data_IF_854131722935
#
_entry.id   IF_854131722935
#
_cell.length_a   1.000
_cell.length_b   1.000
_cell.length_c   1.000
_cell.angle_alpha   90.00
_cell.angle_beta   90.00
_cell.angle_gamma   90.00
#
_symmetry.space_group_name_H-M   'P 1'
#
loop_
_entity.id
_entity.type
_entity.pdbx_description
1 polymer ?
#
# COMPACT_ATOMS: atom_id res chain seq x y z
N UNK A 1 -4.97 -26.84 91.19
CA UNK A 1 -3.62 -26.76 90.72
C UNK A 1 -3.68 -26.62 89.40
N UNK A 2 -2.87 -25.19 89.26
CA UNK A 2 -2.73 -24.58 87.73
C UNK A 2 -2.55 -24.96 87.05
N UNK A 3 -2.54 -25.02 85.71
CA UNK A 3 -1.35 -25.14 84.87
C UNK A 3 -2.14 -24.21 83.62
N UNK A 4 -1.45 -23.19 83.25
CA UNK A 4 -2.16 -22.37 82.71
C UNK A 4 -1.13 -22.17 80.91
N UNK A 5 -1.96 -21.74 80.17
CA UNK A 5 -1.84 -20.69 78.95
C UNK A 5 -0.93 -21.83 77.81
N UNK A 6 -1.55 -21.85 76.68
CA UNK A 6 -0.69 -21.46 75.71
C UNK A 6 -2.14 -21.17 74.44
N UNK A 7 -1.55 -19.56 74.28
CA UNK A 7 -2.11 -18.75 73.52
C UNK A 7 -3.21 -19.48 71.90
N UNK A 8 -4.30 -19.21 71.63
CA UNK A 8 -4.59 -17.96 70.46
C UNK A 8 -3.80 -17.96 69.55
N UNK A 9 -4.32 -18.18 68.18
CA UNK A 9 -4.44 -17.63 67.30
C UNK A 9 -4.82 -18.05 66.01
N UNK A 10 -6.17 -17.47 65.16
CA UNK A 10 -6.68 -17.60 63.56
C UNK A 10 -5.55 -17.04 62.66
N UNK A 11 -4.77 -17.95 61.48
CA UNK A 11 -4.12 -17.13 60.64
C UNK A 11 -4.91 -15.89 60.26
N UNK A 12 -4.48 -14.82 59.82
CA UNK A 12 -4.68 -13.83 59.39
C UNK A 12 -5.21 -13.57 58.17
N UNK A 13 -6.77 -13.12 57.44
CA UNK A 13 -7.20 -12.70 56.78
C UNK A 13 -6.45 -11.26 56.17
N UNK A 14 -5.32 -11.46 55.62
CA UNK A 14 -4.89 -10.06 54.82
C UNK A 14 -4.84 -9.99 53.30
N UNK A 15 -5.33 -9.81 52.44
CA UNK A 15 -5.13 -9.81 50.96
C UNK A 15 -5.71 -9.55 50.00
N UNK A 16 -6.97 -8.21 50.22
CA UNK A 16 -7.18 -7.37 49.50
C UNK A 16 -6.49 -6.66 48.58
N UNK A 17 -5.69 -7.87 47.63
CA UNK A 17 -5.31 -6.97 46.53
C UNK A 17 -6.07 -6.95 45.35
N UNK A 18 -6.55 -5.66 44.90
CA UNK A 18 -7.21 -5.04 44.12
C UNK A 18 -6.86 -5.70 42.62
N UNK A 19 -7.89 -5.81 42.28
CA UNK A 19 -7.73 -6.56 41.00
C UNK A 19 -7.38 -4.96 39.85
N UNK A 20 -6.05 -4.57 39.48
CA UNK A 20 -5.91 -3.84 38.55
C UNK A 20 -6.53 -4.60 36.89
N UNK A 21 -7.45 -3.91 36.76
CA UNK A 21 -7.58 -4.13 35.61
C UNK A 21 -6.88 -3.19 34.56
N UNK A 22 -5.87 -3.11 34.46
CA UNK A 22 -4.87 -2.49 33.06
C UNK A 22 -5.45 -2.82 31.88
N UNK A 23 -6.56 -1.98 31.16
CA UNK A 23 -7.21 -1.74 30.33
C UNK A 23 -6.26 -1.42 29.44
N UNK A 24 -5.27 -2.58 28.64
CA UNK A 24 -4.83 -2.29 27.71
C UNK A 24 -5.53 -1.88 26.48
N UNK A 25 -5.70 -1.09 26.03
CA UNK A 25 -6.49 -0.63 24.90
C UNK A 25 -5.23 -0.77 23.65
N UNK A 26 -4.73 -1.77 23.13
CA UNK A 26 -3.32 -1.49 21.78
C UNK A 26 -3.07 -3.20 21.64
N UNK A 27 -4.58 -3.13 21.19
CA UNK A 27 -4.45 -4.94 20.23
C UNK A 27 -3.69 -4.99 18.87
N UNK A 28 -3.00 -4.39 18.35
CA UNK A 28 -2.29 -4.35 17.16
C UNK A 28 -0.86 -4.36 17.45
N UNK A 29 0.03 -4.97 17.73
CA UNK A 29 0.93 -4.74 17.22
C UNK A 29 1.69 -5.05 16.26
N UNK A 30 2.27 -4.14 15.56
CA UNK A 30 2.86 -3.26 14.55
C UNK A 30 3.82 -4.06 13.96
N UNK A 31 4.56 -4.45 15.21
CA UNK A 31 6.02 -4.68 14.54
C UNK A 31 6.23 -6.09 15.31
N UNK A 32 7.10 -6.63 14.34
CA UNK A 32 7.84 -8.26 15.05
C UNK A 32 9.21 -7.66 15.41
N UNK A 33 9.60 -8.66 16.37
CA UNK A 33 10.43 -8.76 17.82
C UNK A 33 12.10 -9.39 17.44
N UNK A 34 12.25 -9.39 15.70
CA UNK A 34 13.46 -10.26 15.38
C UNK A 34 13.93 -9.34 14.23
N UNK A 35 15.07 -8.66 13.72
CA UNK A 35 15.74 -8.14 13.19
C UNK A 35 15.83 -8.50 11.45
N UNK A 36 15.84 -10.09 11.43
CA UNK A 36 15.62 -10.26 9.97
C UNK A 36 14.71 -10.40 9.24
N UNK A 37 13.71 -10.40 10.12
CA UNK A 37 12.45 -10.60 9.53
C UNK A 37 11.73 -9.29 9.23
N UNK A 38 12.14 -8.35 10.26
CA UNK A 38 11.90 -6.88 10.36
C UNK A 38 12.79 -5.64 9.26
N UNK A 39 13.59 -6.43 8.94
CA UNK A 39 14.73 -5.83 7.55
C UNK A 39 13.96 -6.36 6.24
N UNK A 40 13.47 -7.63 5.95
CA UNK A 40 12.78 -7.97 4.94
C UNK A 40 11.73 -7.33 4.95
N UNK A 41 10.80 -7.04 5.94
CA UNK A 41 9.65 -6.52 5.23
C UNK A 41 9.96 -4.73 5.14
N UNK A 42 11.07 -3.98 5.37
CA UNK A 42 11.49 -2.61 5.73
C UNK A 42 11.76 -2.64 4.47
N UNK A 43 12.97 -3.36 3.87
CA UNK A 43 13.34 -3.36 2.31
C UNK A 43 11.89 -3.82 1.34
N UNK A 44 10.99 -4.75 1.71
CA UNK A 44 9.88 -5.10 0.79
C UNK A 44 8.76 -4.02 0.70
N UNK A 45 8.54 -3.39 2.03
CA UNK A 45 7.97 -1.74 2.06
C UNK A 45 8.54 -0.64 1.16
N UNK A 46 10.16 -0.43 1.47
CA UNK A 46 10.81 0.45 0.86
C UNK A 46 10.65 0.24 -0.92
N UNK A 47 11.09 -1.23 -1.02
CA UNK A 47 10.74 -1.50 -2.59
C UNK A 47 9.39 -1.36 -3.14
N UNK A 48 8.06 -1.53 -2.93
CA UNK A 48 7.29 -1.34 -2.72
C UNK A 48 6.61 0.29 -2.80
N UNK A 49 7.12 1.43 -2.35
CA UNK A 49 7.49 2.41 -2.44
C UNK A 49 8.29 2.94 -3.68
N UNK A 50 9.03 2.41 -3.61
CA UNK A 50 10.29 3.01 -4.89
C UNK A 50 9.53 2.61 -6.48
N UNK A 51 8.97 1.06 -6.26
CA UNK A 51 8.06 0.64 -7.24
C UNK A 51 6.83 1.60 -7.63
N UNK A 52 6.33 1.85 -6.64
CA UNK A 52 5.44 3.06 -7.09
C UNK A 52 5.46 4.19 -7.21
N UNK A 53 6.23 4.88 -6.41
CA UNK A 53 6.75 5.78 -7.12
C UNK A 53 7.35 6.19 -8.85
N UNK A 54 8.18 5.10 -9.22
CA UNK A 54 9.03 4.95 -10.21
C UNK A 54 7.68 4.61 -11.38
N UNK A 55 6.72 3.75 -10.83
CA UNK A 55 5.33 3.94 -11.34
C UNK A 55 4.46 5.02 -12.26
N UNK A 56 4.38 6.09 -10.90
CA UNK A 56 3.90 7.16 -10.93
C UNK A 56 4.69 8.27 -11.99
N UNK A 57 6.47 8.04 -11.88
CA UNK A 57 6.73 9.13 -12.83
C UNK A 57 7.20 8.80 -13.82
N UNK A 58 7.05 7.36 -14.54
CA UNK A 58 6.54 7.18 -15.57
C UNK A 58 5.50 7.35 -16.09
N UNK A 59 3.74 7.09 -15.47
CA UNK A 59 2.59 7.51 -16.13
C UNK A 59 2.89 9.20 -16.42
N UNK A 60 3.28 9.89 -15.49
CA UNK A 60 3.48 11.08 -15.57
C UNK A 60 4.46 11.61 -17.16
N UNK A 61 5.70 10.77 -17.18
CA UNK A 61 6.90 11.33 -18.38
C UNK A 61 6.15 10.73 -19.46
N UNK A 62 5.22 9.73 -19.16
CA UNK A 62 4.24 9.36 -20.50
C UNK A 62 3.50 10.62 -20.94
N UNK A 63 2.26 11.05 -19.96
CA UNK A 63 1.75 12.38 -20.30
C UNK A 63 2.26 13.51 -20.39
N UNK A 64 3.63 13.58 -20.21
CA UNK A 64 4.23 14.94 -21.12
C UNK A 64 5.05 14.52 -22.18
N UNK A 65 5.14 13.45 -22.41
CA UNK A 65 5.38 12.86 -24.45
C UNK A 65 4.26 12.83 -25.03
N UNK A 66 2.98 12.42 -24.46
CA UNK A 66 1.88 12.45 -25.04
C UNK A 66 1.21 13.96 -26.05
N UNK A 67 1.33 14.74 -24.42
CA UNK A 67 1.16 16.30 -24.49
C UNK A 67 2.32 16.94 -25.63
N UNK A 68 3.37 16.67 -26.24
CA UNK A 68 3.85 17.64 -26.93
C UNK A 68 3.26 17.20 -28.26
N UNK A 69 2.44 15.85 -28.23
CA UNK A 69 1.60 15.81 -29.87
C UNK A 69 0.45 17.20 -29.82
N UNK A 70 -0.12 17.63 -29.06
CA UNK A 70 -0.76 19.49 -28.81
C UNK A 70 0.02 20.59 -29.54
N UNK A 71 1.43 20.60 -29.19
CA UNK A 71 2.11 21.61 -29.88
C UNK A 71 1.76 22.02 -31.28
N UNK A 72 1.78 21.17 -32.55
CA UNK A 72 1.23 21.11 -33.49
C UNK A 72 -0.31 22.01 -33.60
N UNK A 73 -1.45 21.62 -32.62
CA UNK A 73 -3.15 22.15 -33.15
C UNK A 73 -2.21 23.69 -32.27
N UNK A 74 -1.80 23.79 -31.36
CA UNK A 74 -1.42 25.15 -30.47
C UNK A 74 -1.13 25.79 -31.78
N UNK A 75 -0.04 25.64 -32.30
CA UNK A 75 0.49 26.11 -33.50
C UNK A 75 -0.72 26.67 -34.63
N UNK A 76 -0.98 25.53 -34.64
CA UNK A 76 -2.48 25.50 -36.05
C UNK A 76 -3.36 26.97 -35.59
N UNK A 77 -3.71 26.76 -34.26
CA UNK A 77 -4.97 27.35 -33.67
C UNK A 77 -4.34 28.65 -33.34
N UNK A 78 -3.57 29.16 -32.98
CA UNK A 78 -2.78 30.20 -33.37
C UNK A 78 -2.48 31.10 -34.66
N UNK A 79 -2.01 30.27 -35.51
CA UNK A 79 -2.25 30.83 -36.92
C UNK A 79 -3.19 30.91 -37.46
N UNK A 80 -4.24 30.38 -37.51
CA UNK A 80 -5.42 30.30 -37.83
C UNK A 80 -6.28 31.80 -37.34
N UNK A 81 -6.18 31.43 -35.93
CA UNK A 81 -7.07 32.64 -35.32
C UNK A 81 -6.34 33.95 -35.78
N UNK A 82 -5.18 33.63 -35.95
CA UNK A 82 -4.36 35.33 -36.23
C UNK A 82 -4.61 35.65 -37.62
N UNK A 83 -4.99 34.53 -38.20
CA UNK A 83 -5.23 34.85 -39.80
C UNK A 83 -6.43 35.38 -40.12
N UNK A 84 -7.47 34.84 -39.22
CA UNK A 84 -9.06 35.15 -39.49
C UNK A 84 -9.25 36.64 -38.80
N UNK A 85 -8.36 37.02 -37.98
CA UNK A 85 -8.30 38.24 -37.36
C UNK A 85 -8.23 39.31 -38.06
N UNK A 86 -6.65 38.92 -38.66
CA UNK A 86 -6.11 40.13 -40.24
C UNK A 86 -7.45 39.85 -41.36
N UNK A 87 -7.64 38.70 -41.92
CA UNK A 87 -8.98 39.01 -42.63
C UNK A 87 -10.38 39.43 -42.08
N UNK A 88 -10.74 39.38 -41.40
CA UNK A 88 -11.82 40.35 -40.50
C UNK A 88 -11.58 41.81 -40.75
N UNK A 89 -10.06 42.24 -39.98
CA UNK A 89 -9.98 43.66 -40.40
C UNK A 89 -9.78 44.37 -41.79
N UNK A 90 -9.12 43.11 -43.20
CA UNK A 90 -8.78 43.87 -43.59
C UNK A 90 -10.50 44.24 -44.57
N UNK A 91 -10.89 43.02 -44.44
CA UNK A 91 -12.85 43.34 -44.84
C UNK A 91 -13.43 44.84 -44.23
N UNK A 92 -13.13 44.95 -43.11
CA UNK A 92 -13.75 45.76 -41.62
C UNK A 92 -13.38 47.19 -43.17
N UNK A 93 -11.82 47.30 -42.98
CA UNK A 93 -11.53 48.19 -44.05
C UNK A 93 -12.12 48.55 -45.63
N UNK A 94 -12.34 47.51 -46.07
CA UNK A 94 -12.66 47.69 -47.37
C UNK A 94 -14.11 48.03 -47.71
N UNK A 95 -14.58 47.70 -46.69
CA UNK A 95 -16.31 48.28 -46.44
C UNK A 95 -16.60 49.83 -46.31
N UNK A 96 -15.53 49.98 -46.11
CA UNK A 96 -15.72 51.51 -46.04
C UNK A 96 -15.60 52.73 -47.57
N UNK A 97 -15.84 51.71 -48.66
CA UNK A 97 -15.76 52.50 -49.96
C UNK A 97 -17.50 52.52 -50.30
N UNK A 98 -17.63 53.73 -50.96
CA UNK A 98 -19.19 53.66 -50.99
C UNK A 98 -19.29 52.75 -52.86
N UNK A 99 -20.69 52.14 -52.44
CA UNK A 99 -20.93 51.64 -54.14
C UNK A 99 -20.73 50.48 -54.15
N UNK A 100 -19.74 49.96 -53.71
CA UNK A 100 -19.05 48.54 -53.79
C UNK A 100 -18.68 47.50 -52.65
N UNK A 101 -18.72 48.18 -50.91
CA UNK A 101 -17.49 47.58 -49.97
C UNK A 101 -18.30 46.20 -50.07
N UNK A 102 -19.78 46.01 -49.96
CA UNK A 102 -20.54 44.59 -49.29
C UNK A 102 -19.58 43.29 -50.51
N UNK A 103 -19.84 43.45 -51.76
CA UNK A 103 -19.05 42.66 -53.03
C UNK A 103 -17.64 42.13 -52.28
N UNK A 104 -17.09 43.19 -52.27
CA UNK A 104 -15.69 43.61 -51.97
C UNK A 104 -15.37 42.97 -50.65
N UNK A 105 -16.02 42.92 -49.69
CA UNK A 105 -15.95 42.03 -48.21
C UNK A 105 -15.81 40.47 -48.10
N UNK A 106 -16.86 39.76 -49.20
CA UNK A 106 -17.20 38.62 -49.04
C UNK A 106 -16.20 37.85 -49.10
N UNK A 107 -15.69 38.01 -50.27
CA UNK A 107 -14.15 36.63 -50.28
C UNK A 107 -13.62 37.37 -48.80
N UNK A 108 -13.15 38.28 -48.17
CA UNK A 108 -12.07 38.38 -46.80
C UNK A 108 -13.03 37.79 -45.92
N UNK A 109 -14.66 37.98 -45.67
CA UNK A 109 -14.90 37.16 -44.78
C UNK A 109 -15.28 35.30 -44.72
N UNK A 110 -15.34 34.68 -45.97
CA UNK A 110 -15.22 33.54 -45.82
C UNK A 110 -13.88 33.28 -45.68
N UNK A 111 -12.88 33.65 -46.41
CA UNK A 111 -11.65 33.32 -46.04
C UNK A 111 -11.20 33.50 -44.09
N UNK A 112 -11.97 34.63 -43.80
CA UNK A 112 -11.69 34.54 -42.33
C UNK A 112 -12.73 33.19 -41.70
N UNK A 113 -13.72 33.11 -42.03
CA UNK A 113 -14.39 31.82 -41.51
C UNK A 113 -13.65 30.42 -41.48
N UNK A 114 -13.06 30.37 -42.90
CA UNK A 114 -12.53 29.14 -43.23
C UNK A 114 -10.80 29.04 -42.23
N UNK A 115 -10.31 30.33 -41.91
CA UNK A 115 -9.34 30.24 -41.05
C UNK A 115 -9.67 30.19 -39.86
N UNK A 116 -10.81 30.29 -39.29
CA UNK A 116 -11.31 30.27 -37.83
C UNK A 116 -11.67 28.37 -37.94
N UNK A 117 -12.17 28.00 -38.84
CA UNK A 117 -12.35 26.54 -39.30
C UNK A 117 -11.05 25.83 -38.83
N UNK A 118 -10.12 26.31 -38.76
CA UNK A 118 -8.52 25.75 -38.95
C UNK A 118 -8.29 25.56 -37.58
N UNK A 119 -8.39 27.26 -36.89
CA UNK A 119 -8.22 27.35 -35.57
C UNK A 119 -9.14 26.18 -34.95
N UNK A 120 -9.98 26.18 -34.94
CA UNK A 120 -11.33 24.95 -34.01
C UNK A 120 -11.10 23.77 -34.37
N UNK A 121 -10.28 23.17 -35.22
CA UNK A 121 -9.60 22.32 -35.55
C UNK A 121 -8.33 21.55 -34.62
N UNK A 122 -7.35 22.62 -34.80
CA UNK A 122 -6.39 22.61 -33.93
C UNK A 122 -6.74 22.99 -32.65
N UNK A 123 -8.02 23.56 -32.06
CA UNK A 123 -8.42 23.24 -30.72
C UNK A 123 -8.77 22.16 -30.49
N UNK A 124 -9.54 21.62 -31.41
CA UNK A 124 -10.40 20.10 -30.69
C UNK A 124 -9.09 19.11 -30.96
N UNK A 125 -8.44 19.10 -31.81
CA UNK A 125 -7.05 17.99 -31.99
C UNK A 125 -6.22 18.28 -30.45
N UNK A 126 -5.89 19.63 -29.86
CA UNK A 126 -5.14 19.40 -28.77
C UNK A 126 -6.33 18.89 -27.20
N UNK A 127 -7.65 19.28 -27.74
CA UNK A 127 -8.20 18.26 -26.51
C UNK A 127 -8.17 16.78 -26.28
N UNK A 128 -8.13 16.12 -27.90
CA UNK A 128 -8.05 14.72 -27.70
C UNK A 128 -7.19 14.30 -27.65
N UNK A 129 -5.80 14.91 -27.62
CA UNK A 129 -4.32 14.70 -27.24
C UNK A 129 -4.27 14.97 -26.09
N UNK A 130 -5.06 15.41 -25.14
CA UNK A 130 -5.25 15.77 -23.45
C UNK A 130 -5.88 14.61 -23.16
N UNK A 131 -7.28 14.44 -23.62
CA UNK A 131 -7.75 12.79 -23.09
C UNK A 131 -6.79 11.75 -23.35
N UNK A 132 -6.04 11.87 -24.72
CA UNK A 132 -5.40 10.28 -24.90
C UNK A 132 -4.20 10.35 -23.62
N UNK A 133 -3.93 11.41 -23.19
CA UNK A 133 -2.12 11.46 -22.69
C UNK A 133 -2.98 10.92 -21.34
N UNK A 134 -4.37 12.01 -20.54
CA UNK A 134 -4.80 11.21 -19.48
C UNK A 134 -5.14 9.29 -19.23
N UNK A 135 -5.90 9.26 -20.71
CA UNK A 135 -6.47 7.61 -20.12
C UNK A 135 -5.27 6.86 -20.55
N UNK A 136 -4.15 7.24 -21.09
CA UNK A 136 -2.79 6.20 -21.16
C UNK A 136 -2.13 5.78 -20.43
N UNK A 137 -2.07 7.48 -19.53
CA UNK A 137 -1.12 7.63 -17.87
C UNK A 137 -2.18 7.26 -17.01
N UNK A 138 -3.63 7.09 -16.95
CA UNK A 138 -3.96 6.47 -16.05
C UNK A 138 -4.27 4.87 -16.01
N UNK A 139 -3.94 4.16 -17.88
CA UNK A 139 -4.13 2.76 -17.54
C UNK A 139 -2.33 2.64 -17.13
N UNK A 140 -1.98 3.19 -17.71
CA UNK A 140 0.05 2.41 -17.04
C UNK A 140 -0.12 2.97 -15.45
N UNK A 141 -0.83 3.17 -14.96
CA UNK A 141 -0.75 3.49 -13.87
C UNK A 141 -1.28 2.17 -12.88
N UNK A 142 -2.20 2.50 -13.47
CA UNK A 142 -3.57 0.93 -12.75
C UNK A 142 -2.98 -0.88 -12.77
N UNK A 143 -2.37 -0.56 -13.93
CA UNK A 143 -1.46 -2.02 -13.87
C UNK A 143 -0.35 -2.20 -12.55
N UNK A 144 0.61 -1.54 -12.54
CA UNK A 144 1.62 -1.64 -11.28
C UNK A 144 1.09 -0.96 -9.95
N UNK A 145 -0.09 -1.14 -9.47
CA UNK A 145 -0.90 -0.50 -8.96
C UNK A 145 -1.95 -1.70 -8.30
N UNK A 146 -2.57 -2.25 -9.30
CA UNK A 146 -2.74 -3.61 -9.51
C UNK A 146 -1.90 -4.42 -8.97
N UNK A 147 -1.18 -4.87 -9.34
CA UNK A 147 0.40 -6.07 -9.31
C UNK A 147 0.34 -5.76 -7.60
N UNK A 148 0.39 -4.52 -7.07
CA UNK A 148 0.80 -4.53 -5.87
C UNK A 148 -0.45 -4.62 -4.78
N UNK A 149 -1.66 -4.55 -5.12
CA UNK A 149 -2.89 -4.10 -4.39
C UNK A 149 -3.30 -6.01 -4.49
N UNK A 150 -3.04 -6.56 -5.61
CA UNK A 150 -3.68 -7.97 -5.75
C UNK A 150 -2.42 -8.94 -4.99
N UNK A 151 -0.92 -8.64 -5.17
CA UNK A 151 0.00 -9.50 -5.12
C UNK A 151 0.36 -9.16 -3.74
N UNK A 152 0.49 -8.44 -3.59
CA UNK A 152 1.81 -8.19 -2.04
C UNK A 152 0.70 -7.69 -0.95
N UNK A 153 -0.62 -6.77 -0.84
CA UNK A 153 -1.43 -6.85 0.41
C UNK A 153 -2.19 -8.05 0.71
N UNK A 154 -2.44 -9.24 0.02
CA UNK A 154 -3.20 -10.24 0.43
C UNK A 154 -2.28 -10.94 1.19
N UNK A 155 -0.84 -11.37 0.51
CA UNK A 155 0.37 -11.73 1.26
C UNK A 155 0.90 -11.40 2.42
N UNK A 156 0.78 -9.94 2.79
CA UNK A 156 1.14 -8.78 4.15
C UNK A 156 -0.32 -9.14 5.21
N UNK A 157 -1.18 -9.35 4.45
CA UNK A 157 -2.76 -9.35 5.82
C UNK A 157 -2.56 -11.06 5.66
N UNK A 158 -2.26 -11.71 5.54
CA UNK A 158 -2.05 -13.35 5.57
C UNK A 158 -0.74 -13.52 6.35
N UNK A 159 0.54 -13.19 6.25
CA UNK A 159 1.31 -12.93 7.25
C UNK A 159 1.21 -12.63 8.62
N UNK A 160 0.40 -11.31 8.74
CA UNK A 160 0.01 -10.44 9.89
C UNK A 160 -1.18 -11.31 10.64
N UNK A 161 -2.21 -12.06 9.96
CA UNK A 161 -3.23 -12.76 10.84
C UNK A 161 -2.31 -14.12 11.64
N UNK A 162 -1.62 -14.79 10.94
CA UNK A 162 -1.04 -16.01 10.89
C UNK A 162 0.09 -15.51 12.36
N UNK A 163 0.65 -14.33 12.49
CA UNK A 163 1.46 -13.64 13.49
C UNK A 163 1.03 -13.60 14.50
N UNK A 164 -0.42 -12.55 13.92
CA UNK A 164 -1.17 -12.26 15.70
C UNK A 164 -1.61 -13.41 16.26
N UNK A 165 -2.35 -14.34 15.20
CA UNK A 165 -3.35 -16.04 16.15
C UNK A 165 -1.90 -16.55 16.73
N UNK A 166 -0.41 -16.80 15.96
CA UNK A 166 0.59 -17.27 16.82
C UNK A 166 0.39 -16.48 18.49
N UNK A 167 0.88 -15.28 18.75
CA UNK A 167 1.02 -13.77 19.50
C UNK A 167 -0.30 -14.46 20.54
N UNK A 168 -1.03 -14.17 19.74
CA UNK A 168 -2.08 -14.59 20.79
C UNK A 168 -2.70 -15.68 21.10
N UNK A 169 -2.47 -16.75 20.69
CA UNK A 169 -2.03 -18.21 21.18
C UNK A 169 -0.95 -18.47 22.55
N UNK A 170 0.12 -17.73 22.63
CA UNK A 170 1.27 -17.72 22.89
C UNK A 170 1.04 -16.96 24.49
N UNK A 171 0.00 -15.86 24.71
CA UNK A 171 -0.38 -15.14 25.31
C UNK A 171 -1.29 -16.24 26.33
N UNK A 172 -1.97 -17.28 26.07
CA UNK A 172 -2.94 -18.29 27.09
C UNK A 172 -2.08 -19.20 27.64
N UNK A 173 -3.19 -19.29 28.82
CA UNK A 173 -2.55 -20.65 29.74
C UNK A 173 -1.94 -22.02 29.30
N UNK A 174 -2.40 -21.89 28.10
CA UNK A 174 -2.42 -23.35 27.33
C UNK A 174 -1.53 -23.25 26.15
N UNK A 175 -0.60 -21.42 26.22
CA UNK A 175 -0.19 -21.88 24.73
C UNK A 175 1.01 -21.71 24.43
N UNK A 176 1.88 -22.43 25.68
CA UNK A 176 3.06 -23.38 25.26
C UNK A 176 2.95 -24.90 24.42
N UNK A 177 1.76 -25.27 24.94
CA UNK A 177 1.41 -26.87 24.55
C UNK A 177 0.81 -26.85 23.16
N UNK A 178 0.16 -26.14 22.73
CA UNK A 178 -0.45 -25.92 21.39
C UNK A 178 0.69 -25.22 20.28
N UNK A 179 1.29 -23.86 20.63
CA UNK A 179 2.71 -23.99 20.07
C UNK A 179 3.87 -25.39 19.57
N UNK A 180 4.28 -26.01 20.78
CA UNK A 180 4.87 -26.93 20.45
C UNK A 180 4.44 -28.10 19.57
N UNK A 181 2.41 -28.43 19.54
CA UNK A 181 1.85 -29.13 18.88
C UNK A 181 2.03 -28.97 17.63
N UNK A 182 1.90 -27.57 17.47
CA UNK A 182 1.56 -26.58 16.07
C UNK A 182 3.33 -26.89 15.47
N UNK A 183 4.92 -26.69 16.04
CA UNK A 183 5.86 -27.05 15.84
C UNK A 183 5.65 -28.64 15.65
N UNK A 184 5.45 -29.14 15.78
CA UNK A 184 4.98 -31.01 15.48
C UNK A 184 4.68 -30.93 14.46
N UNK A 185 3.84 -30.01 13.79
CA UNK A 185 2.74 -30.34 12.78
C UNK A 185 3.46 -29.82 11.51
N UNK A 186 3.83 -28.96 11.47
CA UNK A 186 4.38 -27.83 10.67
C UNK A 186 5.78 -27.50 10.52
N UNK A 187 7.06 -27.70 11.04
CA UNK A 187 8.09 -27.17 10.63
C UNK A 187 9.04 -29.00 10.22
N UNK A 188 9.62 -28.57 9.37
CA UNK A 188 10.69 -29.11 9.03
C UNK A 188 11.39 -30.66 9.68
N UNK A 189 11.41 -32.01 9.57
CA UNK A 189 11.95 -33.07 9.72
C UNK A 189 13.23 -32.69 10.11
N UNK A 190 13.90 -32.06 9.55
CA UNK A 190 15.56 -31.72 9.69
C UNK A 190 15.87 -30.81 10.87
N UNK A 191 14.89 -29.78 11.11
CA UNK A 191 14.90 -28.98 12.33
C UNK A 191 14.21 -29.62 13.79
N UNK A 192 13.74 -30.80 13.31
CA UNK A 192 12.78 -31.15 14.83
C UNK A 192 13.77 -32.65 15.28
N UNK A 193 14.34 -32.73 14.43
CA UNK A 193 16.15 -33.97 14.71
C UNK A 193 16.92 -33.42 15.33
N UNK A 194 17.04 -31.74 14.79
CA UNK A 194 18.03 -30.95 16.24
C UNK A 194 18.11 -30.66 17.36
N UNK A 195 16.86 -30.83 17.44
CA UNK A 195 16.45 -30.91 18.90
C UNK A 195 15.89 -32.27 19.94
N UNK A 196 15.59 -33.56 19.36
CA UNK A 196 15.94 -34.69 19.49
C UNK A 196 16.25 -35.44 18.14
N UNK A 197 16.83 -36.96 19.26
CA UNK A 197 16.54 -37.85 17.91
C UNK A 197 15.44 -38.25 17.67
N UNK A 198 14.78 -38.79 18.84
CA UNK A 198 13.12 -39.03 18.65
C UNK A 198 12.63 -37.80 19.52
N UNK A 199 12.31 -37.06 18.97
CA UNK A 199 11.40 -35.72 19.18
C UNK A 199 9.81 -36.23 19.47
N UNK A 200 9.53 -37.72 18.88
CA UNK A 200 7.70 -37.84 18.91
C UNK A 200 8.01 -38.54 20.14
N UNK A 201 9.07 -39.62 21.09
CA UNK A 201 8.66 -40.29 22.27
C UNK A 201 9.00 -39.12 22.92
N UNK A 202 9.97 -38.43 23.42
CA UNK A 202 10.33 -37.23 23.96
C UNK A 202 9.03 -36.58 24.55
N UNK A 203 8.19 -36.09 23.20
CA UNK A 203 7.03 -35.47 23.32
C UNK A 203 5.92 -36.35 24.46
N UNK A 204 5.66 -37.61 23.97
CA UNK A 204 4.75 -38.32 24.40
C UNK A 204 4.99 -38.76 25.90
N UNK A 205 6.34 -38.83 26.28
CA UNK A 205 6.84 -38.53 27.67
C UNK A 205 6.59 -37.60 28.52
N UNK A 206 6.13 -36.32 27.76
CA UNK A 206 5.72 -35.27 28.90
C UNK A 206 6.63 -34.47 29.56
N UNK A 207 8.14 -34.63 28.30
CA UNK A 207 9.21 -33.95 28.51
C UNK A 207 9.21 -32.25 28.45
N UNK A 208 9.34 -31.72 29.48
CA UNK A 208 8.95 -30.14 29.65
C UNK A 208 10.25 -29.54 29.06
N UNK A 209 11.77 -30.39 29.15
CA UNK A 209 12.79 -29.49 28.42
C UNK A 209 12.59 -29.50 26.69
N UNK A 210 11.71 -30.50 26.15
CA UNK A 210 11.52 -30.80 24.77
C UNK A 210 10.15 -29.97 24.23
N UNK A 211 9.21 -30.29 25.19
CA UNK A 211 8.09 -29.07 25.36
C UNK A 211 8.33 -27.32 24.70
N UNK A 212 9.37 -27.34 25.79
CA UNK A 212 10.07 -25.70 25.64
C UNK A 212 10.96 -25.59 24.18
N UNK A 213 11.89 -26.43 24.00
CA UNK A 213 12.36 -26.38 22.59
C UNK A 213 11.82 -26.24 21.64
N UNK A 214 10.71 -26.98 21.73
CA UNK A 214 9.78 -27.11 20.43
C UNK A 214 8.72 -25.91 20.16
N UNK A 215 8.43 -25.01 21.60
CA UNK A 215 7.63 -23.96 21.51
C UNK A 215 8.67 -22.70 21.18
N UNK A 216 9.60 -22.91 22.06
CA UNK A 216 10.94 -22.10 21.23
C UNK A 216 10.95 -21.79 19.95
N UNK A 217 10.87 -23.12 19.49
CA UNK A 217 11.09 -23.26 17.93
C UNK A 217 9.90 -22.47 16.56
N UNK A 218 8.81 -22.81 17.38
CA UNK A 218 7.58 -21.82 16.70
C UNK A 218 7.83 -20.65 17.20
N UNK A 219 8.29 -20.34 17.84
CA UNK A 219 8.12 -18.63 18.54
C UNK A 219 9.45 -18.05 17.76
N UNK A 220 10.65 -18.57 17.27
CA UNK A 220 11.80 -18.31 16.59
C UNK A 220 11.41 -18.18 14.86
N UNK A 221 10.34 -19.38 14.34
CA UNK A 221 9.79 -19.11 13.22
C UNK A 221 8.79 -17.86 12.85
N UNK A 222 8.58 -17.66 14.13
CA UNK A 222 7.37 -16.49 13.88
C UNK A 222 7.95 -14.98 14.55
N UNK A 223 9.37 -15.11 14.77
CA UNK A 223 10.21 -13.94 15.40
C UNK A 223 9.62 -12.86 16.43
N UNK A 224 9.52 -14.17 17.45
CA UNK A 224 9.09 -13.46 18.51
C UNK A 224 10.19 -14.63 19.95
N UNK A 225 10.65 -13.46 20.74
CA UNK A 225 11.71 -14.09 21.83
C UNK A 225 10.79 -14.64 22.97
N UNK A 226 11.36 -15.81 23.40
CA UNK A 226 10.74 -16.51 24.51
C UNK A 226 11.13 -16.06 25.88
N UNK A 227 9.85 -15.91 26.42
CA UNK A 227 9.84 -14.89 27.88
C UNK A 227 10.68 -16.13 28.61
N UNK A 228 11.99 -16.53 29.18
CA UNK A 228 12.22 -17.22 30.01
C UNK A 228 11.43 -16.86 31.17
N UNK A 229 11.22 -17.55 31.96
CA UNK A 229 10.63 -17.26 33.35
C UNK A 229 11.02 -18.07 34.17
#
# INVERSE_FOLDING_TARGET
>A
MDLQLACSQPPPIDGCRGVVVRGTLSGVKIYADRFPTAARQLLTDLLVVAWVYAAVRGALWLHDLVQKLAVPGQKLEGAGSGLADNLADAGGKVRRVPLVGDELTAPFRQAADAARGLADAGRDQQHLVDQLALALAVAVLIFPLGLVLFGWLPLRVRWMRRAGSAAKLAAGPAGRDLLALRALATQPLGRLTRIAPDVAEAWRRGDDATVDALAALELRQLGLRTRDR
#
